data_IF_243114407912
#
_entry.id   IF_243114407912
#
_cell.length_a   1.000
_cell.length_b   1.000
_cell.length_c   1.000
_cell.angle_alpha   90.00
_cell.angle_beta   90.00
_cell.angle_gamma   90.00
#
_symmetry.space_group_name_H-M   'P 1'
#
loop_
_entity.id
_entity.type
_entity.pdbx_description
1 polymer ?
#
# COMPACT_ATOMS: atom_id res chain seq x y z
N UNK A 1 -7.69 11.14 24.94
CA UNK A 1 -7.73 11.83 23.72
C UNK A 1 -7.18 12.90 23.78
N UNK A 2 -6.81 13.76 25.06
CA UNK A 2 -5.85 14.97 24.38
C UNK A 2 -4.33 14.56 24.24
N UNK A 3 -3.85 13.07 24.80
CA UNK A 3 -3.00 13.05 24.05
C UNK A 3 -2.97 12.26 23.00
N UNK A 4 -3.48 11.33 22.69
CA UNK A 4 -3.44 10.87 21.07
C UNK A 4 -3.50 11.75 20.01
N UNK A 5 -4.08 12.64 20.27
CA UNK A 5 -4.12 13.78 19.20
C UNK A 5 -2.73 14.40 19.03
N UNK A 6 -2.09 14.77 20.31
CA UNK A 6 -0.52 14.99 20.51
C UNK A 6 0.64 14.39 19.84
N UNK A 7 0.09 12.72 20.16
CA UNK A 7 1.16 11.48 19.80
C UNK A 7 0.63 11.53 18.16
N UNK A 8 -0.06 11.81 17.53
CA UNK A 8 -0.87 11.55 15.93
C UNK A 8 0.00 12.92 15.48
N UNK A 9 0.14 14.05 15.92
CA UNK A 9 0.96 15.35 15.56
C UNK A 9 2.32 15.29 15.45
N UNK A 10 2.71 14.32 16.57
CA UNK A 10 4.57 14.26 16.68
C UNK A 10 5.18 13.54 15.80
N UNK A 11 4.12 12.36 15.70
CA UNK A 11 3.91 11.57 14.76
C UNK A 11 4.62 12.04 13.39
N UNK A 12 3.29 12.36 12.73
CA UNK A 12 3.87 13.38 11.33
C UNK A 12 4.97 14.25 11.41
N UNK A 13 4.52 14.82 12.50
CA UNK A 13 5.41 16.07 12.71
C UNK A 13 7.57 15.43 12.56
N UNK A 14 7.57 14.60 13.26
CA UNK A 14 8.72 13.23 13.22
C UNK A 14 9.11 13.28 11.61
N UNK A 15 7.94 12.34 11.14
CA UNK A 15 8.29 11.62 9.83
C UNK A 15 8.47 12.90 8.80
N UNK A 16 7.67 14.18 8.97
CA UNK A 16 8.15 15.06 8.12
C UNK A 16 9.65 16.07 7.89
N UNK A 17 9.88 15.26 9.13
CA UNK A 17 11.78 16.06 8.96
C UNK A 17 12.55 14.58 8.59
N UNK A 18 12.37 13.44 7.91
CA UNK A 18 12.78 12.63 7.75
C UNK A 18 12.91 12.29 6.23
N UNK A 19 13.73 11.66 5.09
CA UNK A 19 13.92 11.34 4.07
C UNK A 19 13.72 9.93 3.72
N UNK A 20 13.96 9.03 5.03
CA UNK A 20 13.75 7.56 4.46
C UNK A 20 12.39 7.40 4.21
N UNK A 21 11.46 7.45 4.27
CA UNK A 21 10.12 6.94 4.40
C UNK A 21 9.50 7.12 2.66
N UNK A 22 8.44 6.25 2.40
CA UNK A 22 7.51 6.42 1.07
C UNK A 22 6.28 5.93 1.43
N UNK A 23 5.17 6.47 0.80
CA UNK A 23 3.56 6.28 0.61
C UNK A 23 3.52 5.06 -0.43
N UNK A 24 2.81 4.40 0.61
CA UNK A 24 2.72 2.42 -0.77
C UNK A 24 1.13 2.89 -0.90
N UNK A 25 0.47 3.23 -1.61
CA UNK A 25 -0.94 2.40 -1.97
C UNK A 25 -1.15 1.35 -3.15
N UNK A 26 -2.62 0.84 -3.27
CA UNK A 26 -2.67 -0.20 -4.13
C UNK A 26 -3.99 -0.45 -4.33
N UNK A 27 -4.29 -0.68 -6.27
CA UNK A 27 -5.70 -1.06 -6.15
C UNK A 27 -5.59 -2.35 -6.54
N UNK A 28 -6.84 -2.89 -6.32
CA UNK A 28 -7.05 -4.95 -6.26
C UNK A 28 -7.76 -5.25 -7.77
N UNK A 29 -8.33 -6.54 -7.26
CA UNK A 29 -8.93 -7.12 -8.00
C UNK A 29 -10.46 -7.35 -7.17
N UNK A 30 -10.04 -7.14 -5.47
CA UNK A 30 -11.46 -7.54 -5.29
C UNK A 30 -10.45 -7.32 -3.62
N UNK A 31 -11.82 -7.44 -2.40
CA UNK A 31 -10.91 -7.55 -1.46
C UNK A 31 -10.90 -9.06 -0.44
N UNK A 32 -11.39 -10.03 -1.35
CA UNK A 32 -10.85 -11.13 -0.38
C UNK A 32 -9.30 -12.34 -0.49
N UNK A 33 -9.20 -13.10 -0.04
CA UNK A 33 -8.15 -13.67 -0.12
C UNK A 33 -7.70 -14.35 -1.89
N UNK A 34 -8.24 -14.80 -2.46
CA UNK A 34 -7.63 -14.81 -3.67
C UNK A 34 -7.69 -13.43 -4.36
N UNK A 35 -8.02 -12.49 -4.00
CA UNK A 35 -7.62 -11.14 -4.52
C UNK A 35 -6.20 -10.54 -5.06
N UNK A 36 -5.38 -9.94 -5.52
CA UNK A 36 -4.63 -9.20 -6.17
C UNK A 36 -4.18 -7.88 -6.68
N UNK A 37 -3.23 -7.59 -6.73
CA UNK A 37 -2.76 -5.91 -7.06
C UNK A 37 -3.11 -6.13 -8.15
N UNK A 38 -3.67 -5.16 -8.80
CA UNK A 38 -3.68 -4.60 -10.18
C UNK A 38 -2.72 -3.01 -10.58
N UNK A 39 -3.25 -2.42 -9.46
CA UNK A 39 -1.88 -1.43 -9.72
C UNK A 39 -1.26 -0.98 -8.24
N UNK A 40 0.00 -0.38 -8.56
CA UNK A 40 0.82 -0.30 -6.86
C UNK A 40 1.77 1.52 -7.63
N UNK A 41 1.35 2.57 -6.54
CA UNK A 41 1.98 3.96 -6.73
C UNK A 41 2.81 3.39 -5.47
N UNK A 42 3.90 4.48 -5.17
CA UNK A 42 4.73 4.45 -4.36
C UNK A 42 5.87 6.28 -4.78
N UNK A 43 5.61 6.76 -3.83
CA UNK A 43 5.63 7.98 -3.49
C UNK A 43 7.28 8.53 -2.49
N UNK A 44 7.83 9.22 -2.95
CA UNK A 44 9.09 9.52 -2.15
C UNK A 44 8.35 10.89 -0.97
N UNK A 45 9.13 10.86 0.14
CA UNK A 45 9.08 12.18 0.47
C UNK A 45 9.23 13.57 0.28
N UNK A 46 9.49 13.43 -0.98
CA UNK A 46 9.74 15.06 -1.87
C UNK A 46 8.99 14.67 -2.94
N UNK A 47 7.57 13.62 -2.54
CA UNK A 47 6.94 13.61 -3.78
C UNK A 47 7.48 12.93 -5.23
N UNK A 48 8.48 12.40 -5.14
CA UNK A 48 9.09 12.01 -6.50
C UNK A 48 8.03 10.37 -6.25
N UNK A 49 7.88 10.42 -7.69
CA UNK A 49 7.07 8.85 -8.07
C UNK A 49 8.25 7.71 -8.39
N UNK A 50 8.42 7.31 -7.34
CA UNK A 50 9.37 5.72 -7.47
C UNK A 50 8.95 4.60 -8.36
N UNK A 51 7.43 4.24 -8.21
CA UNK A 51 6.78 3.44 -9.02
C UNK A 51 5.16 3.81 -9.44
N UNK A 52 5.03 4.01 -10.43
CA UNK A 52 3.54 4.15 -10.37
C UNK A 52 2.85 3.20 -11.91
N UNK A 53 2.35 2.07 -11.71
CA UNK A 53 2.23 1.48 -12.86
C UNK A 53 1.07 0.27 -12.16
N UNK A 54 -0.02 -0.05 -13.79
CA UNK A 54 -1.16 -0.86 -13.64
C UNK A 54 0.35 -2.08 -13.49
N UNK A 55 -0.98 -3.38 -13.02
CA UNK A 55 -0.10 -5.12 -13.18
C UNK A 55 -1.57 -5.44 -14.08
N UNK A 56 -0.66 -6.15 -14.49
CA UNK A 56 -1.72 -7.54 -14.88
C UNK A 56 -2.05 -8.33 -14.39
N UNK A 57 -3.26 -8.81 -13.63
CA UNK A 57 -3.64 -10.03 -12.85
C UNK A 57 -3.63 -11.51 -13.70
N UNK A 58 -4.17 -12.11 -12.74
CA UNK A 58 -3.79 -13.67 -13.04
C UNK A 58 -5.54 -14.02 -13.14
N UNK A 59 -6.66 -13.12 -12.53
CA UNK A 59 -7.90 -13.31 -12.23
C UNK A 59 -8.50 -11.98 -12.77
N UNK A 60 -10.05 -11.86 -13.03
CA UNK A 60 -10.52 -11.06 -13.85
C UNK A 60 -10.87 -10.02 -12.24
N UNK A 61 -10.94 -8.59 -12.55
CA UNK A 61 -11.63 -7.71 -11.67
C UNK A 61 -12.62 -7.91 -11.75
N UNK A 62 -13.39 -8.29 -10.19
CA UNK A 62 -14.57 -8.08 -9.86
C UNK A 62 -15.19 -6.77 -9.98
N UNK A 63 -16.71 -6.63 -10.33
CA UNK A 63 -17.67 -5.43 -10.47
C UNK A 63 -17.53 -4.19 -9.48
N UNK A 64 -17.21 -4.94 -8.17
CA UNK A 64 -17.32 -3.75 -6.83
C UNK A 64 -16.11 -3.14 -6.78
N UNK A 65 -14.84 -3.82 -7.26
CA UNK A 65 -13.59 -3.47 -7.30
C UNK A 65 -13.64 -2.22 -8.50
N UNK A 66 -14.04 -2.20 -9.40
CA UNK A 66 -14.12 -1.77 -10.86
C UNK A 66 -15.06 -0.04 -10.58
N UNK A 67 -16.00 -0.50 -9.68
CA UNK A 67 -17.00 0.26 -9.48
C UNK A 67 -16.35 1.64 -8.54
N UNK A 68 -15.55 0.95 -7.51
CA UNK A 68 -14.65 1.87 -7.19
C UNK A 68 -13.04 2.87 -7.55
N UNK A 69 -12.43 1.90 -8.30
CA UNK A 69 -10.89 2.70 -8.63
C UNK A 69 -11.25 2.88 -10.37
N UNK A 70 -12.02 2.18 -10.74
CA UNK A 70 -12.26 2.62 -12.90
C UNK A 70 -11.31 1.80 -13.17
N UNK A 71 -10.61 1.33 -12.99
CA UNK A 71 -9.23 0.08 -13.99
C UNK A 71 -10.93 -1.37 -14.45
N UNK A 72 -10.52 -1.17 -15.42
CA UNK A 72 -11.25 -2.26 -16.07
C UNK A 72 -10.28 -3.60 -16.34
N UNK A 73 -11.08 -4.70 -16.87
CA UNK A 73 -10.26 -5.89 -17.56
C UNK A 73 -8.90 -5.77 -18.71
N UNK A 74 -9.90 -4.59 -19.32
CA UNK A 74 -9.80 -4.18 -20.66
C UNK A 74 -8.04 -3.04 -20.74
N UNK A 75 -8.20 -1.99 -19.13
CA UNK A 75 -7.16 -1.47 -19.34
C UNK A 75 -5.77 -2.45 -18.66
N UNK A 76 -6.12 -3.54 -18.38
CA UNK A 76 -4.59 -4.49 -17.84
C UNK A 76 -4.61 -5.72 -18.80
N UNK A 77 -4.89 -5.25 -20.27
CA UNK A 77 -4.21 -6.02 -21.15
C UNK A 77 -2.83 -6.23 -21.62
N UNK A 78 -2.46 -5.25 -21.76
CA UNK A 78 -1.31 -4.65 -22.10
C UNK A 78 -0.30 -3.91 -20.14
N UNK A 79 -0.70 -4.40 -19.35
CA UNK A 79 0.18 -4.03 -18.36
C UNK A 79 1.08 -5.14 -18.03
N UNK A 80 2.16 -4.68 -17.47
CA UNK A 80 3.22 -5.92 -17.02
C UNK A 80 2.61 -6.76 -15.78
N UNK A 81 2.80 -8.32 -16.33
CA UNK A 81 2.38 -9.11 -14.94
C UNK A 81 3.26 -8.54 -13.36
N UNK A 82 2.85 -8.90 -12.62
CA UNK A 82 3.58 -8.36 -11.13
C UNK A 82 4.97 -9.05 -11.01
N UNK A 83 5.42 -9.73 -11.58
CA UNK A 83 6.65 -10.30 -11.61
C UNK A 83 7.52 -9.76 -12.14
N UNK A 84 7.25 -9.02 -13.05
CA UNK A 84 8.29 -7.91 -13.88
C UNK A 84 8.20 -6.51 -12.90
N UNK A 85 7.69 -6.10 -12.17
CA UNK A 85 7.40 -4.83 -11.43
C UNK A 85 7.94 -5.58 -9.99
N UNK A 86 8.42 -6.56 -9.58
CA UNK A 86 8.49 -7.08 -8.56
C UNK A 86 9.86 -6.42 -7.83
N UNK A 87 11.06 -6.84 -8.59
CA UNK A 87 12.40 -6.28 -7.83
C UNK A 87 12.26 -4.94 -8.30
N UNK A 88 11.71 -4.01 -8.75
CA UNK A 88 11.48 -2.40 -8.30
C UNK A 88 10.70 -1.99 -7.43
N UNK A 89 9.95 -2.91 -7.12
CA UNK A 89 8.83 -2.58 -6.24
C UNK A 89 9.36 -2.85 -5.12
N UNK A 90 10.20 -4.15 -4.74
CA UNK A 90 11.18 -4.34 -3.52
C UNK A 90 12.37 -3.09 -2.87
N UNK A 91 13.00 -3.03 -4.48
CA UNK A 91 14.18 -1.66 -4.01
C UNK A 91 13.39 -0.51 -3.57
N UNK A 92 12.61 -0.08 -4.18
CA UNK A 92 12.36 1.11 -3.36
C UNK A 92 11.79 1.03 -2.17
N UNK A 93 11.19 0.04 -1.76
CA UNK A 93 10.37 -0.07 -0.27
C UNK A 93 11.64 -0.23 0.66
N UNK A 94 12.51 -1.58 0.11
CA UNK A 94 13.84 -2.04 1.91
C UNK A 94 14.16 -0.60 2.27
N UNK A 95 14.06 -0.97 3.48
CA UNK A 95 14.85 -0.34 4.06
C UNK A 95 14.40 1.32 4.27
N UNK A 96 13.25 1.60 3.90
CA UNK A 96 12.21 2.39 4.28
C UNK A 96 11.31 2.34 5.67
N UNK A 97 11.05 3.73 5.90
CA UNK A 97 9.59 3.44 6.04
C UNK A 97 8.76 3.93 5.47
N UNK A 98 7.67 2.33 5.47
CA UNK A 98 6.31 2.73 4.62
C UNK A 98 5.32 3.35 4.94
N UNK A 99 5.06 4.26 4.69
CA UNK A 99 3.55 4.71 5.02
C UNK A 99 2.12 4.40 4.29
N UNK A 100 1.08 3.83 5.01
CA UNK A 100 -0.02 2.82 3.92
C UNK A 100 -1.12 4.08 4.73
N UNK A 101 -2.13 3.79 4.13
CA UNK A 101 -3.65 4.42 4.52
C UNK A 101 -3.89 3.46 5.54
N UNK A 102 -4.28 2.42 5.51
CA UNK A 102 -4.95 1.11 5.33
C UNK A 102 -3.66 0.59 5.55
N UNK A 103 -2.97 -0.19 6.36
CA UNK A 103 -1.54 -0.84 5.84
C UNK A 103 -1.80 -2.46 6.82
N UNK A 104 -2.77 -3.08 7.59
CA UNK A 104 -3.29 -4.36 6.96
C UNK A 104 -3.69 -4.77 5.84
N UNK A 105 -5.01 -3.93 5.39
CA UNK A 105 -5.13 -4.35 3.71
C UNK A 105 -3.68 -4.54 2.60
N UNK A 106 -3.17 -3.40 2.67
CA UNK A 106 -2.33 -3.22 1.39
C UNK A 106 -1.17 -4.39 1.68
N UNK A 107 -0.83 -4.53 2.79
CA UNK A 107 0.25 -5.58 3.13
C UNK A 107 -0.21 -6.85 2.59
N UNK A 108 -1.65 -7.33 3.16
CA UNK A 108 -2.02 -8.66 3.07
C UNK A 108 -1.86 -9.40 1.32
N UNK A 109 -2.72 -7.90 0.59
CA UNK A 109 -2.72 -7.88 -0.59
C UNK A 109 -1.12 -7.98 -1.18
N UNK A 110 -0.37 -7.31 -0.91
CA UNK A 110 1.03 -7.58 -1.87
C UNK A 110 1.94 -9.10 -1.17
N UNK A 111 1.61 -9.30 -0.03
CA UNK A 111 1.70 -10.83 0.48
C UNK A 111 0.94 -11.73 -0.26
N UNK A 112 -0.16 -12.01 -0.25
CA UNK A 112 -1.34 -12.55 -1.45
C UNK A 112 -0.52 -12.96 -2.70
N UNK A 113 -0.43 -11.46 -3.55
CA UNK A 113 -0.01 -11.42 -4.74
C UNK A 113 1.66 -12.49 -5.08
N UNK A 114 2.84 -11.68 -4.11
CA UNK A 114 3.64 -12.06 -4.17
C UNK A 114 3.75 -13.86 -4.00
N UNK A 115 2.62 -14.24 -3.17
CA UNK A 115 2.79 -15.88 -3.45
C UNK A 115 2.03 -16.26 -4.41
N UNK A 116 1.10 -15.63 -4.89
CA UNK A 116 -0.12 -15.91 -6.34
C UNK A 116 1.31 -16.18 -7.54
N UNK A 117 2.28 -15.03 -7.50
CA UNK A 117 3.53 -15.68 -8.28
C UNK A 117 4.38 -15.95 -8.44
N UNK A 118 4.73 -16.74 -6.94
CA UNK A 118 5.74 -17.56 -6.98
C UNK A 118 7.03 -17.15 -6.81
N UNK A 119 6.92 -15.82 -6.41
CA UNK A 119 8.25 -14.69 -5.66
C UNK A 119 8.82 -14.94 -4.13
N UNK A 120 9.90 -14.64 -4.21
CA UNK A 120 9.99 -14.16 -2.55
C UNK A 120 9.38 -13.45 -2.09
N UNK A 121 9.57 -14.03 -0.69
CA UNK A 121 8.91 -13.12 0.27
C UNK A 121 9.85 -11.64 0.21
N UNK A 122 9.14 -10.68 0.85
CA UNK A 122 9.87 -9.08 0.89
C UNK A 122 9.95 -9.19 2.26
N UNK A 123 11.35 -9.12 2.70
CA UNK A 123 11.07 -8.86 4.61
C UNK A 123 10.63 -7.40 4.39
N UNK A 124 9.65 -7.19 5.59
CA UNK A 124 9.32 -5.67 5.90
C UNK A 124 9.23 -6.12 7.57
N UNK A 125 10.01 -5.14 7.62
CA UNK A 125 9.81 -4.96 9.51
C UNK A 125 9.06 -4.12 10.01
N UNK A 126 8.62 -4.80 10.62
CA UNK A 126 6.79 -4.00 11.30
C UNK A 126 7.07 -3.02 11.92
N UNK A 127 8.35 -2.51 11.95
CA UNK A 127 8.87 -1.02 13.05
C UNK A 127 8.25 -0.20 11.82
N UNK A 128 8.81 -0.58 10.72
CA UNK A 128 9.31 0.22 9.34
C UNK A 128 7.63 0.71 8.60
N UNK A 129 6.16 -0.24 9.36
CA UNK A 129 5.17 0.41 8.80
C UNK A 129 4.48 1.71 9.42
N UNK A 130 4.01 2.15 8.90
CA UNK A 130 3.17 2.93 9.86
C UNK A 130 1.85 3.34 9.03
N UNK A 131 0.62 3.04 9.87
CA UNK A 131 -0.61 3.18 9.10
C UNK A 131 -1.06 4.44 9.68
N UNK A 132 -1.04 5.15 8.47
CA UNK A 132 -1.81 6.93 8.67
C UNK A 132 -3.48 6.91 8.78
N UNK A 133 -3.86 5.87 8.23
CA UNK A 133 -5.36 5.53 9.59
C UNK A 133 -5.39 5.77 10.58
N UNK A 134 -4.54 4.86 10.98
CA UNK A 134 -4.95 4.45 12.48
C UNK A 134 -4.35 6.30 13.51
N UNK A 135 -3.20 6.52 13.15
CA UNK A 135 -2.90 8.58 13.43
C UNK A 135 -3.90 9.15 13.20
N UNK A 136 -4.72 9.34 12.19
CA UNK A 136 -5.85 10.29 11.94
C UNK A 136 -6.82 9.82 12.41
N UNK A 137 -7.16 8.63 13.01
CA UNK A 137 -8.53 8.68 13.88
C UNK A 137 -7.96 8.89 14.69
N UNK A 138 -6.72 8.63 15.45
CA UNK A 138 -6.35 9.25 16.97
C UNK A 138 -6.03 10.92 17.11
N UNK A 139 -5.58 11.37 15.42
CA UNK A 139 -6.19 12.78 15.76
C UNK A 139 -7.17 13.57 15.61
N UNK A 140 -8.08 12.46 15.13
CA UNK A 140 -9.48 12.96 14.73
C UNK A 140 -10.82 12.87 16.30
N UNK A 141 -9.87 12.23 17.44
CA UNK A 141 -10.75 11.64 18.61
C UNK A 141 -11.63 10.63 18.10
N UNK A 142 -11.74 10.07 16.98
CA UNK A 142 -12.38 9.11 16.41
C UNK A 142 -11.56 7.66 16.70
N UNK A 143 -11.62 6.95 17.78
CA UNK A 143 -11.16 5.71 18.50
C UNK A 143 -12.09 4.57 17.23
N UNK A 144 -11.09 4.05 16.31
CA UNK A 144 -11.16 2.93 15.58
C UNK A 144 -10.58 1.43 16.49
N UNK A 145 -12.01 1.28 17.15
CA UNK A 145 -11.95 0.28 18.09
C UNK A 145 -12.07 -1.20 18.12
N UNK A 146 -12.72 -1.38 16.45
CA UNK A 146 -12.82 -3.32 15.67
C UNK A 146 -11.68 -3.26 14.64
N UNK A 147 -10.97 -4.07 14.77
CA UNK A 147 -9.82 -4.51 13.30
C UNK A 147 -10.69 -5.32 12.55
#
# INVERSE_FOLDING_TARGET
>A
MENDQEIAAQWARSLLKREDWVILDTETTGLSEIDEIIQVAIIAHDGSRLLDTLVRPKQPISAAAIAVHGITNATLVEAPPFSEIYEQLKAVISGKTIVIYNAPFDLRLLNQTIKKYHLPQIEINPEQVECAMLKYSAWKGEIWIHG
#
